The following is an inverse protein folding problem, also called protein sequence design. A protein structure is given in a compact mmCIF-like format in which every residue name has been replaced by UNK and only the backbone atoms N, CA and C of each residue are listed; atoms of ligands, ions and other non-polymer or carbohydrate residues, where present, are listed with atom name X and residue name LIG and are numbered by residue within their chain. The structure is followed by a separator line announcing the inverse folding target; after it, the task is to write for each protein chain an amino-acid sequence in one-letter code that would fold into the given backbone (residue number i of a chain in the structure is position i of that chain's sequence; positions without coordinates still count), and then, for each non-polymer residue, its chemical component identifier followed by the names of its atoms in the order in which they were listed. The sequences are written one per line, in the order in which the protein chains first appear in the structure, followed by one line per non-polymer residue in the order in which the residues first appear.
data_IF_591628217482
#
_entry.id   IF_591628217482
#
_cell.length_a   1.000
_cell.length_b   1.000
_cell.length_c   1.000
_cell.angle_alpha   90.00
_cell.angle_beta   90.00
_cell.angle_gamma   90.00
#
_symmetry.space_group_name_H-M   'P 1'
#
loop_
_entity.id
_entity.type
_entity.pdbx_description
1 polymer ?
#
# COMPACT_ATOMS: atom_id res chain seq x y z
N UNK A 1 -2.60 14.68 -45.05
CA UNK A 1 -2.82 15.58 -43.34
C UNK A 1 -2.86 14.52 -42.49
N UNK A 2 -1.69 14.18 -42.01
CA UNK A 2 -1.49 13.37 -40.91
C UNK A 2 -2.70 13.65 -39.52
N UNK A 3 -3.41 13.42 -39.10
CA UNK A 3 -4.36 13.65 -38.27
C UNK A 3 -4.03 13.69 -37.04
N UNK A 4 -3.29 14.30 -36.37
CA UNK A 4 -2.81 14.00 -35.09
C UNK A 4 -3.54 13.70 -34.02
N UNK A 5 -3.93 12.61 -33.85
CA UNK A 5 -4.95 11.45 -32.74
C UNK A 5 -4.06 11.72 -31.70
N UNK A 6 -4.39 12.57 -30.77
CA UNK A 6 -4.02 12.77 -29.23
C UNK A 6 -4.06 11.39 -28.83
N UNK A 7 -3.10 10.95 -27.72
CA UNK A 7 -3.39 9.17 -27.21
C UNK A 7 -4.51 9.43 -25.95
N UNK A 8 -5.24 8.28 -26.12
CA UNK A 8 -6.24 8.37 -25.12
C UNK A 8 -6.06 8.84 -23.76
N UNK A 9 -6.88 9.04 -22.34
CA UNK A 9 -6.68 9.97 -21.62
C UNK A 9 -6.39 8.49 -20.83
N UNK A 10 -5.09 8.75 -20.26
CA UNK A 10 -4.48 8.35 -19.11
C UNK A 10 -4.96 8.53 -17.76
N UNK A 11 -5.58 7.50 -17.53
CA UNK A 11 -6.21 7.70 -15.65
C UNK A 11 -5.04 7.19 -14.61
N UNK A 12 -4.77 8.54 -13.60
CA UNK A 12 -3.77 8.81 -12.78
C UNK A 12 -3.67 7.23 -12.04
N UNK A 13 -2.53 6.44 -12.55
CA UNK A 13 -1.95 5.17 -11.54
C UNK A 13 -2.04 4.99 -10.34
N UNK A 14 -1.59 5.99 -9.96
CA UNK A 14 -1.74 6.29 -8.42
C UNK A 14 -3.14 6.71 -7.29
N UNK A 15 -4.28 6.74 -8.22
CA UNK A 15 -5.39 7.16 -8.22
C UNK A 15 -6.43 6.10 -8.10
N UNK A 16 -5.78 5.19 -9.13
CA UNK A 16 -6.13 3.45 -9.40
C UNK A 16 -5.78 2.45 -8.57
N UNK A 17 -4.41 2.77 -7.90
CA UNK A 17 -3.50 1.97 -6.99
C UNK A 17 -4.42 2.48 -5.08
N UNK A 18 -4.74 3.89 -5.44
CA UNK A 18 -5.49 4.15 -4.24
C UNK A 18 -7.15 4.03 -3.73
N UNK A 19 -7.69 3.61 -4.85
CA UNK A 19 -8.71 2.72 -5.31
C UNK A 19 -8.79 1.34 -4.55
N UNK A 20 -7.79 0.53 -4.77
CA UNK A 20 -7.65 -0.70 -4.44
C UNK A 20 -7.23 -0.57 -2.79
N UNK A 21 -7.15 0.46 -2.14
CA UNK A 21 -6.46 0.65 -0.47
C UNK A 21 -8.09 0.86 0.17
N UNK A 22 -8.79 1.71 -0.68
CA UNK A 22 -9.73 2.44 -0.18
C UNK A 22 -11.48 1.65 -0.08
N UNK A 23 -11.36 0.80 -0.90
CA UNK A 23 -12.65 -0.01 -1.37
C UNK A 23 -13.10 -1.01 -0.58
N UNK A 24 -12.63 -1.05 0.54
CA UNK A 24 -12.93 -2.26 1.58
C UNK A 24 -12.80 -2.08 2.77
N UNK A 25 -12.39 -0.44 3.80
CA UNK A 25 -12.64 -0.53 4.97
C UNK A 25 -13.40 0.97 5.49
N UNK A 26 -14.56 0.56 5.66
CA UNK A 26 -15.48 1.36 6.14
C UNK A 26 -16.30 1.08 7.29
N UNK A 27 -16.09 1.26 8.44
CA UNK A 27 -16.98 1.28 9.82
C UNK A 27 -16.03 1.21 10.81
N UNK A 28 -14.95 1.63 11.28
CA UNK A 28 -14.49 1.60 12.30
C UNK A 28 -14.49 3.20 12.83
N UNK A 29 -15.48 3.59 13.81
CA UNK A 29 -16.42 4.87 14.31
C UNK A 29 -15.22 5.27 14.98
N UNK A 30 -15.52 7.06 15.13
CA UNK A 30 -14.53 8.22 15.54
C UNK A 30 -15.11 8.84 17.06
N UNK A 31 -14.30 7.04 18.10
CA UNK A 31 -14.92 7.51 19.45
C UNK A 31 -13.66 7.96 19.96
N UNK A 32 -13.11 9.11 19.73
CA UNK A 32 -11.73 9.27 20.51
C UNK A 32 -11.77 9.36 22.32
N UNK A 33 -10.68 8.99 22.60
CA UNK A 33 -10.60 8.96 24.43
C UNK A 33 -9.36 10.46 24.11
N UNK A 34 -9.78 11.35 24.60
CA UNK A 34 -8.85 12.83 25.13
C UNK A 34 -8.11 12.40 26.53
N UNK A 35 -8.48 11.68 27.36
CA UNK A 35 -7.78 10.74 28.38
C UNK A 35 -6.39 9.68 27.84
N UNK A 36 -7.05 9.01 26.57
CA UNK A 36 -5.78 7.88 26.23
C UNK A 36 -4.68 8.43 25.52
N UNK A 37 -5.51 9.17 24.03
CA UNK A 37 -4.61 9.42 23.59
C UNK A 37 -3.47 10.78 24.31
N UNK A 38 -3.69 11.59 25.42
CA UNK A 38 -2.41 12.28 26.28
C UNK A 38 -1.49 11.62 26.59
N UNK A 39 -2.39 10.09 27.53
CA UNK A 39 -0.87 9.68 28.16
C UNK A 39 0.08 8.50 27.45
N UNK A 40 -1.10 8.50 26.28
CA UNK A 40 -0.25 7.68 25.06
C UNK A 40 1.11 9.06 24.81
N UNK A 41 0.71 9.48 24.39
CA UNK A 41 1.83 10.80 24.02
C UNK A 41 2.68 11.20 25.07
N UNK A 42 2.56 11.11 26.79
CA UNK A 42 3.29 11.04 27.71
C UNK A 42 4.48 9.79 27.37
N UNK A 43 3.83 8.51 27.45
CA UNK A 43 4.33 7.46 26.79
C UNK A 43 5.04 7.30 26.24
N UNK A 44 4.64 7.23 24.88
CA UNK A 44 5.53 6.99 23.89
C UNK A 44 6.24 8.27 22.97
N UNK A 45 5.98 9.72 23.44
CA UNK A 45 6.42 10.59 22.66
C UNK A 45 6.10 10.95 21.57
N UNK A 46 5.05 10.52 20.99
CA UNK A 46 4.45 10.18 19.81
C UNK A 46 2.71 10.67 19.96
N UNK A 47 2.17 11.18 18.93
CA UNK A 47 0.75 11.11 18.74
C UNK A 47 0.29 9.98 17.45
N UNK A 48 -0.88 9.05 17.88
CA UNK A 48 -0.99 8.36 16.58
C UNK A 48 -1.72 8.83 15.83
N UNK A 49 -1.62 8.57 14.26
CA UNK A 49 -2.37 8.97 12.91
C UNK A 49 -3.80 8.34 13.22
N UNK A 50 -4.85 9.58 13.04
CA UNK A 50 -6.16 8.93 13.38
C UNK A 50 -6.30 8.16 11.97
N UNK A 51 -6.58 7.30 11.84
CA UNK A 51 -7.10 6.51 10.20
C UNK A 51 -8.19 8.19 9.39
N UNK A 52 -7.69 8.54 8.45
CA UNK A 52 -8.84 9.50 7.51
C UNK A 52 -9.09 8.65 6.59
N UNK A 53 -10.55 8.07 6.08
CA UNK A 53 -11.40 7.45 4.90
C UNK A 53 -10.49 8.14 3.90
N UNK A 54 -10.77 9.70 3.84
CA UNK A 54 -10.08 10.04 2.49
C UNK A 54 -8.30 9.91 1.96
N UNK A 55 -7.84 9.08 2.97
CA UNK A 55 -6.43 8.60 2.89
C UNK A 55 -6.06 7.24 3.34
N UNK A 56 -6.13 6.35 2.29
CA UNK A 56 -6.05 5.04 3.11
C UNK A 56 -4.29 4.68 3.56
N UNK A 57 -3.90 5.25 3.31
CA UNK A 57 -2.16 5.62 4.15
C UNK A 57 -2.46 5.40 6.16
N UNK A 58 -3.33 6.30 5.68
CA UNK A 58 -3.65 6.60 7.48
C UNK A 58 -3.92 5.61 8.37
N UNK A 59 -4.59 4.50 8.16
CA UNK A 59 -4.32 3.35 8.71
C UNK A 59 -2.96 2.77 8.78
N UNK A 60 -2.75 2.43 8.02
CA UNK A 60 -1.45 1.67 7.64
C UNK A 60 -0.31 2.67 8.46
N UNK A 61 -0.53 3.47 8.43
CA UNK A 61 0.36 4.44 9.46
C UNK A 61 0.08 4.49 10.78
N UNK A 62 -0.98 4.31 11.07
CA UNK A 62 -1.47 4.32 12.84
C UNK A 62 -1.12 2.62 12.98
N UNK A 63 -1.66 1.37 12.47
CA UNK A 63 -1.10 0.36 12.76
C UNK A 63 0.62 0.31 12.80
N UNK A 64 1.26 0.90 11.81
CA UNK A 64 2.61 0.61 11.91
C UNK A 64 3.37 1.33 13.43
N UNK A 65 2.80 2.57 13.49
CA UNK A 65 3.31 3.25 14.42
C UNK A 65 2.97 2.64 16.30
N UNK A 66 1.63 1.77 16.07
CA UNK A 66 1.38 1.09 17.02
C UNK A 66 2.15 -0.32 17.04
N UNK A 67 2.92 -0.79 16.07
CA UNK A 67 3.45 -1.91 16.20
C UNK A 67 4.91 -1.72 16.45
N UNK A 68 5.26 -0.68 15.96
CA UNK A 68 6.46 0.22 16.35
C UNK A 68 6.83 0.46 17.88
N UNK A 69 5.70 0.99 18.36
CA UNK A 69 5.79 0.97 20.38
C UNK A 69 5.23 -0.01 20.89
N UNK A 70 4.99 -1.23 20.68
CA UNK A 70 4.50 -2.44 21.22
C UNK A 70 5.08 -2.30 22.73
N UNK A 71 6.46 -1.86 22.68
CA UNK A 71 6.60 -2.49 24.63
C UNK A 71 6.30 -0.97 25.52
N UNK A 72 6.15 0.12 24.81
CA UNK A 72 5.87 1.10 25.81
C UNK A 72 4.16 1.52 25.29
N UNK A 73 3.45 0.88 24.68
CA UNK A 73 1.96 0.29 24.68
C UNK A 73 1.70 -0.80 25.64
N UNK A 74 1.91 -1.60 26.07
CA UNK A 74 2.20 -2.66 27.11
C UNK A 74 1.96 -1.51 28.50
N UNK A 75 3.27 -0.62 28.57
CA UNK A 75 3.66 0.36 29.70
C UNK A 75 2.04 1.04 29.85
N UNK A 76 1.39 1.67 29.09
CA UNK A 76 0.77 2.53 28.68
C UNK A 76 -0.95 1.53 28.84
N UNK A 77 -1.25 0.72 28.67
CA UNK A 77 -2.11 -0.50 28.98
C UNK A 77 -2.12 -0.64 30.64
N UNK A 78 -1.11 -1.00 31.45
CA UNK A 78 -0.85 -1.38 32.53
C UNK A 78 -1.87 0.30 33.59
N UNK A 79 -1.23 1.30 32.94
CA UNK A 79 -1.24 2.70 33.95
C UNK A 79 -2.73 2.96 33.73
N UNK A 80 -2.98 2.18 32.04
CA UNK A 80 -4.44 2.92 32.28
C UNK A 80 -5.38 1.79 32.12
N UNK A 81 -5.30 0.41 33.33
CA UNK A 81 -6.02 -0.16 33.63
C UNK A 81 -6.56 -1.22 32.39
N UNK A 82 -6.34 -1.11 31.31
CA UNK A 82 -6.93 -1.72 29.94
C UNK A 82 -6.63 -3.14 29.86
N UNK A 83 -7.58 -3.50 28.92
CA UNK A 83 -6.85 -5.09 28.40
C UNK A 83 -5.72 -5.19 27.72
N UNK A 84 -4.89 -5.52 28.22
CA UNK A 84 -3.43 -5.84 26.84
C UNK A 84 -4.09 -6.67 25.49
N UNK A 85 -3.29 -6.50 24.51
CA UNK A 85 -3.60 -7.01 23.58
C UNK A 85 -2.61 -8.61 23.36
N UNK A 86 -3.68 -8.97 22.90
CA UNK A 86 -2.81 -10.45 22.98
C UNK A 86 -1.95 -10.74 22.19
N UNK A 87 -0.94 -11.92 21.93
CA UNK A 87 0.32 -12.03 21.01
C UNK A 87 -0.03 -12.33 19.90
N UNK A 88 -1.59 -13.29 19.55
CA UNK A 88 -1.85 -13.87 18.19
C UNK A 88 -2.26 -12.47 18.03
N UNK A 89 -2.90 -11.21 18.33
CA UNK A 89 -3.27 -9.95 18.06
C UNK A 89 -2.22 -9.04 17.32
N UNK A 90 -1.03 -9.20 18.12
CA UNK A 90 0.29 -8.39 17.75
C UNK A 90 0.63 -9.04 16.64
N UNK A 91 0.84 -10.38 16.30
CA UNK A 91 1.41 -11.15 14.92
C UNK A 91 0.46 -10.77 13.87
N UNK A 92 -1.05 -10.70 14.28
CA UNK A 92 -2.14 -10.42 13.15
C UNK A 92 -1.44 -8.71 12.46
N UNK A 93 -1.26 -7.57 13.70
CA UNK A 93 -1.06 -6.20 13.68
C UNK A 93 0.35 -6.29 12.57
N UNK A 94 1.53 -7.31 13.21
CA UNK A 94 2.81 -7.45 12.54
C UNK A 94 2.69 -7.84 10.87
N UNK A 95 1.97 -9.03 11.04
CA UNK A 95 1.31 -9.24 9.25
C UNK A 95 0.90 -8.22 8.91
N UNK A 96 -0.35 -7.34 8.77
CA UNK A 96 -0.95 -6.58 8.18
C UNK A 96 -0.05 -5.83 7.77
N UNK A 97 0.75 -5.36 8.59
CA UNK A 97 2.24 -4.18 8.51
C UNK A 97 2.98 -4.85 7.37
N UNK A 98 3.30 -6.30 7.24
CA UNK A 98 4.06 -6.30 6.46
C UNK A 98 3.60 -6.40 4.76
N UNK A 99 1.98 -7.15 4.88
CA UNK A 99 1.59 -7.11 3.54
C UNK A 99 1.24 -5.73 2.58
N UNK A 100 1.02 -5.03 3.88
CA UNK A 100 0.61 -3.46 2.79
C UNK A 100 1.60 -2.41 3.27
N UNK A 101 2.87 -2.51 3.75
CA UNK A 101 4.19 -1.81 3.32
C UNK A 101 4.33 -1.81 1.86
N UNK A 102 4.40 -2.55 1.11
CA UNK A 102 5.01 -2.95 -0.41
C UNK A 102 3.53 -2.14 -1.07
N UNK A 103 2.48 -1.91 -0.84
CA UNK A 103 1.38 -1.39 -1.25
C UNK A 103 1.32 -0.03 -0.86
N UNK A 104 1.83 0.26 0.47
CA UNK A 104 2.02 1.83 0.98
C UNK A 104 3.29 2.55 0.00
N UNK A 105 4.39 1.78 0.53
CA UNK A 105 5.84 2.36 -0.81
C UNK A 105 5.21 2.46 -1.85
N UNK A 106 4.63 1.77 -2.68
CA UNK A 106 4.31 1.71 -4.08
C UNK A 106 4.08 3.26 -4.22
N UNK A 107 2.58 3.45 -3.64
CA UNK A 107 1.78 4.39 -3.97
C UNK A 107 3.08 5.77 -3.94
N UNK A 108 3.03 5.82 -2.76
CA UNK A 108 4.51 7.03 -2.41
C UNK A 108 5.25 7.12 -3.67
N UNK A 109 5.96 6.10 -3.92
CA UNK A 109 6.31 6.28 -5.28
C UNK A 109 6.19 6.69 -6.37
N UNK A 110 4.90 6.36 -6.81
CA UNK A 110 3.98 7.04 -7.87
C UNK A 110 3.29 8.46 -7.75
N UNK A 111 3.33 8.75 -6.72
CA UNK A 111 2.27 10.02 -6.63
C UNK A 111 4.02 11.07 -6.00
N UNK A 112 5.31 10.64 -5.29
CA UNK A 112 6.28 11.35 -5.68
C UNK A 112 6.41 12.57 -7.02
N UNK A 113 6.87 13.94 -6.81
CA UNK A 113 6.84 14.77 -7.61
C UNK A 113 8.21 13.96 -8.73
N UNK A 114 9.34 13.46 -8.14
CA UNK A 114 10.17 13.16 -9.12
C UNK A 114 10.20 11.59 -9.91
N UNK A 115 8.92 10.83 -9.36
CA UNK A 115 8.68 9.38 -9.75
C UNK A 115 7.34 9.39 -10.20
N UNK A 116 6.72 10.36 -10.46
CA UNK A 116 5.08 10.54 -10.67
C UNK A 116 5.70 10.15 -12.23
N UNK A 117 6.12 9.84 -13.42
CA UNK A 117 6.55 9.32 -14.61
C UNK A 117 5.56 8.02 -15.23
N UNK A 118 5.41 7.75 -16.00
CA UNK A 118 4.81 6.62 -16.61
C UNK A 118 5.53 5.66 -16.54
N UNK A 119 7.01 6.10 -16.75
CA UNK A 119 7.46 4.93 -17.11
C UNK A 119 8.11 4.08 -15.64
N UNK A 120 7.72 4.60 -14.22
CA UNK A 120 7.84 3.58 -12.83
C UNK A 120 6.45 3.19 -12.62
N UNK A 121 5.18 2.85 -13.70
CA UNK A 121 4.03 2.48 -13.16
C UNK A 121 4.11 0.86 -13.21
N UNK A 122 4.80 0.47 -14.46
CA UNK A 122 4.87 -1.07 -14.98
C UNK A 122 5.45 -1.35 -13.89
N UNK A 123 7.01 -1.35 -13.97
CA UNK A 123 7.93 -1.77 -12.73
C UNK A 123 7.67 -1.74 -11.17
N UNK A 124 6.61 -0.63 -10.89
CA UNK A 124 6.25 -0.82 -9.54
C UNK A 124 5.06 -1.28 -9.38
N UNK A 125 4.22 -1.93 -10.40
CA UNK A 125 3.06 -2.67 -10.07
C UNK A 125 3.19 -3.82 -9.97
N UNK A 126 4.22 -4.53 -11.08
CA UNK A 126 4.58 -5.40 -11.27
C UNK A 126 5.63 -5.95 -10.35
N UNK A 127 6.39 -5.46 -9.23
CA UNK A 127 6.93 -5.51 -8.53
C UNK A 127 6.21 -5.59 -6.91
N UNK A 128 5.60 -4.82 -7.05
CA UNK A 128 4.60 -5.33 -5.79
C UNK A 128 3.43 -6.31 -5.81
N UNK A 129 3.16 -6.76 -6.79
CA UNK A 129 2.50 -7.94 -6.85
C UNK A 129 3.40 -9.42 -6.78
N UNK A 130 4.41 -9.06 -7.47
CA UNK A 130 5.71 -10.15 -6.79
C UNK A 130 5.53 -10.52 -5.49
N UNK A 131 6.30 -9.12 -4.78
CA UNK A 131 6.30 -9.22 -3.45
C UNK A 131 4.97 -9.56 -2.77
N UNK A 132 3.92 -9.70 -3.22
CA UNK A 132 2.86 -10.23 -2.26
C UNK A 132 2.31 -11.29 -2.82
N UNK A 133 2.89 -12.09 -4.00
CA UNK A 133 2.57 -13.43 -4.25
C UNK A 133 3.84 -14.06 -3.18
N UNK A 134 4.71 -13.67 -3.14
CA UNK A 134 5.86 -14.15 -2.51
C UNK A 134 6.17 -14.22 -1.17
N UNK A 135 5.18 -13.45 -0.74
CA UNK A 135 4.87 -13.64 1.24
C UNK A 135 3.83 -14.73 1.59
N UNK A 136 5.00 -16.11 1.24
CA UNK A 136 4.28 -17.15 1.79
C UNK A 136 4.33 -17.55 3.18
N UNK A 137 4.36 -16.58 3.99
CA UNK A 137 4.94 -17.14 5.46
C UNK A 137 3.66 -16.64 6.02
N UNK A 138 2.97 -15.93 5.94
CA UNK A 138 1.50 -15.38 6.19
C UNK A 138 1.04 -16.29 7.14
N UNK A 139 0.20 -16.27 8.15
CA UNK A 139 -0.71 -17.02 8.75
C UNK A 139 -2.18 -16.30 8.73
N UNK A 140 -2.37 -14.75 8.58
CA UNK A 140 -3.75 -14.45 9.38
C UNK A 140 -3.65 -13.12 8.20
N UNK A 141 -2.76 -12.90 7.29
CA UNK A 141 -3.09 -12.03 6.26
C UNK A 141 -3.10 -12.60 5.41
N UNK A 142 -2.85 -13.73 4.69
CA UNK A 142 -3.46 -14.54 3.50
C UNK A 142 -4.70 -14.00 2.53
N UNK A 143 -5.54 -13.79 3.06
CA UNK A 143 -6.84 -13.24 2.10
C UNK A 143 -6.49 -12.03 1.71
N UNK A 144 -5.84 -11.17 2.58
CA UNK A 144 -5.51 -9.57 2.17
C UNK A 144 -4.64 -9.57 1.41
N UNK A 145 -3.15 -10.47 1.29
CA UNK A 145 -2.40 -10.17 -0.11
C UNK A 145 -2.93 -10.74 -1.28
N UNK A 146 -3.70 -11.81 -0.83
CA UNK A 146 -4.69 -12.73 -2.48
C UNK A 146 -5.54 -11.05 -2.86
N UNK A 147 -6.69 -10.52 -2.16
CA UNK A 147 -7.37 -9.11 -2.58
C UNK A 147 -6.44 -8.33 -3.31
N UNK A 148 -5.51 -7.90 -2.57
CA UNK A 148 -4.79 -7.06 -3.22
C UNK A 148 -4.34 -7.22 -4.69
N UNK A 149 -3.46 -8.91 -4.81
CA UNK A 149 -3.36 -9.18 -5.94
C UNK A 149 -4.25 -8.87 -6.72
N UNK A 150 -5.48 -9.88 -6.35
CA UNK A 150 -6.66 -9.70 -7.67
C UNK A 150 -7.24 -8.61 -7.78
N UNK A 151 -7.03 -7.56 -7.15
CA UNK A 151 -7.77 -6.34 -7.24
C UNK A 151 -6.47 -5.67 -8.57
N UNK A 152 -5.22 -5.95 -7.95
CA UNK A 152 -3.92 -5.17 -9.58
C UNK A 152 -4.08 -5.83 -9.88
N UNK A 153 -4.36 -6.80 -10.38
CA UNK A 153 -4.51 -7.81 -11.58
C UNK A 153 -6.23 -7.62 -12.75
N UNK A 154 -6.83 -7.06 -12.05
CA UNK A 154 -8.33 -6.42 -12.45
C UNK A 154 -7.67 -5.26 -12.78
N UNK A 155 -7.41 -3.94 -11.92
CA UNK A 155 -6.89 -3.03 -12.45
C UNK A 155 -6.00 -2.59 -13.20
N UNK A 156 -5.16 -3.27 -13.29
CA UNK A 156 -3.76 -2.81 -13.89
C UNK A 156 -3.50 -4.21 -15.15
N UNK A 157 -4.66 -5.06 -15.32
CA UNK A 157 -4.34 -6.22 -16.76
C UNK A 157 -4.02 -5.95 -17.68
N UNK A 158 -3.56 -4.52 -18.35
CA UNK A 158 -2.62 -3.99 -19.39
C UNK A 158 -1.25 -4.35 -19.28
N UNK A 159 -0.55 -4.85 -17.87
CA UNK A 159 0.71 -4.43 -17.33
C UNK A 159 0.80 -5.64 -17.58
N UNK A 160 0.10 -6.92 -17.42
CA UNK A 160 0.35 -8.60 -16.80
C UNK A 160 0.26 -8.97 -18.54
N UNK A 161 -0.72 -8.46 -19.06
CA UNK A 161 -0.72 -8.68 -20.21
C UNK A 161 -0.27 -7.61 -21.82
N UNK A 162 1.11 -7.67 -21.84
CA UNK A 162 1.72 -6.97 -22.81
C UNK A 162 1.34 -7.03 -24.15
N UNK A 163 0.59 -7.95 -24.45
CA UNK A 163 -0.24 -7.58 -26.15
C UNK A 163 -1.34 -6.55 -26.36
N UNK A 164 -1.89 -5.72 -24.89
CA UNK A 164 -2.80 -5.12 -25.27
C UNK A 164 -2.17 -3.66 -25.34
N UNK A 165 -3.01 -2.93 -26.58
CA UNK A 165 -2.27 -1.89 -27.25
C UNK A 165 -2.03 -1.06 -26.31
N UNK A 166 -2.92 -0.57 -24.90
CA UNK A 166 -3.19 0.54 -23.67
C UNK A 166 -1.75 0.30 -23.19
N UNK A 167 -1.07 -1.30 -22.95
CA UNK A 167 0.18 -1.79 -22.37
C UNK A 167 1.62 -1.11 -23.24
N UNK A 168 1.65 -0.97 -24.10
CA UNK A 168 2.21 -0.48 -25.05
C UNK A 168 3.59 1.31 -24.66
N UNK A 169 2.84 2.24 -24.68
CA UNK A 169 2.86 3.38 -23.84
C UNK A 169 3.29 2.91 -22.52
N UNK A 170 3.44 2.34 -21.46
CA UNK A 170 3.98 1.91 -20.20
C UNK A 170 4.76 0.99 -20.60
N UNK A 171 5.21 0.45 -21.00
CA UNK A 171 6.11 -0.76 -21.45
C UNK A 171 7.36 0.53 -22.14
N UNK A 172 7.28 1.04 -23.28
CA UNK A 172 8.13 1.91 -23.96
C UNK A 172 8.58 3.26 -22.66
N UNK A 173 7.99 3.41 -22.06
CA UNK A 173 8.30 4.56 -20.83
C UNK A 173 9.34 4.10 -19.95
N UNK A 174 8.75 2.50 -19.83
CA UNK A 174 9.50 1.61 -18.22
C UNK A 174 10.72 1.71 -19.11
N UNK A 175 11.17 1.22 -20.36
CA UNK A 175 12.44 0.79 -21.16
C UNK A 175 13.40 1.58 -21.39
N UNK A 176 12.85 2.88 -21.71
CA UNK A 176 13.33 4.20 -22.00
C UNK A 176 14.49 4.76 -20.76
N UNK A 177 13.38 4.31 -19.26
CA UNK A 177 14.33 5.00 -18.12
C UNK A 177 15.75 4.04 -18.22
N UNK A 178 16.89 4.50 -17.90
CA UNK A 178 18.28 3.21 -17.82
C UNK A 178 18.02 2.68 -16.68
N UNK A 179 17.57 3.15 -15.92
CA UNK A 179 17.36 2.32 -14.42
C UNK A 179 16.33 1.11 -14.12
N UNK A 180 15.62 0.95 -15.44
CA UNK A 180 14.71 -0.03 -15.44
C UNK A 180 15.60 -1.00 -16.67
N UNK A 181 15.41 -0.59 -17.87
CA UNK A 181 15.67 -0.91 -19.15
C UNK A 181 14.58 -1.93 -19.43
N UNK A 182 14.93 -3.55 -19.34
CA UNK A 182 14.16 -4.86 -19.58
C UNK A 182 14.44 -5.55 -18.20
N UNK A 183 14.61 -5.04 -16.81
CA UNK A 183 15.00 -5.81 -15.54
C UNK A 183 13.78 -5.87 -14.88
N UNK A 184 12.76 -5.18 -15.14
CA UNK A 184 11.58 -5.77 -14.59
C UNK A 184 10.47 -6.44 -15.08
N UNK A 185 10.55 -6.65 -16.26
CA UNK A 185 9.75 -7.60 -17.43
C UNK A 185 9.92 -9.04 -16.93
N UNK A 186 8.73 -9.75 -16.87
CA UNK A 186 8.91 -11.38 -16.56
C UNK A 186 9.50 -11.78 -17.73
N UNK A 187 9.97 -12.97 -16.97
CA UNK A 187 10.63 -14.25 -17.40
C UNK A 187 9.67 -14.94 -18.04
N UNK A 188 9.82 -14.85 -19.67
CA UNK A 188 8.73 -15.48 -20.48
C UNK A 188 7.79 -14.93 -21.52
N UNK A 189 8.11 -13.61 -21.93
CA UNK A 189 8.19 -12.87 -22.88
C UNK A 189 9.04 -13.55 -24.39
#
# INVERSE_FOLDING_TARGET
EDDITLPNHLTCSAHTLSLIATTDVAKIGDNRSSVASDKVYEICHCKFPVPIITRWNSMFHAVRKIVANKEKLGVAFDNLKLKKIKTLEWSFLEEYCFVMEPLATSLDLLQGENTCFLGYVAPTIIALRLKLIQATHLVYCKPLAFSIVLSLEKRFNYLFDLELSKSKPFILSAISLPKFKLGWVPQGI
#
